data_IF_491710443309
#
_entry.id   IF_491710443309
#
_cell.length_a   1.000
_cell.length_b   1.000
_cell.length_c   1.000
_cell.angle_alpha   90.00
_cell.angle_beta   90.00
_cell.angle_gamma   90.00
#
_symmetry.space_group_name_H-M   'P 1'
#
loop_
_entity.id
_entity.type
_entity.pdbx_description
1 polymer ?
#
# COMPACT_ATOMS: atom_id res chain seq x y z
N UNK A 1 1.96 -0.25 -23.13
CA UNK A 1 2.24 -1.55 -22.26
C UNK A 1 3.11 -1.35 -21.12
N UNK A 2 3.58 -0.11 -21.10
CA UNK A 2 4.76 0.25 -19.48
C UNK A 2 3.86 0.26 -18.65
N UNK A 3 2.65 0.89 -18.44
CA UNK A 3 1.91 0.83 -17.58
C UNK A 3 1.20 -0.12 -16.54
N UNK A 4 1.11 -1.23 -17.36
CA UNK A 4 1.15 -2.47 -16.46
C UNK A 4 1.72 -3.38 -16.42
N UNK A 5 3.65 -3.08 -16.59
CA UNK A 5 4.38 -3.72 -15.57
C UNK A 5 4.86 -3.21 -14.40
N UNK A 6 4.58 -1.60 -14.80
CA UNK A 6 4.45 -0.61 -12.88
C UNK A 6 3.82 -1.25 -12.20
N UNK A 7 2.47 -1.28 -12.76
CA UNK A 7 1.60 -1.48 -11.54
C UNK A 7 1.72 -2.77 -11.06
N UNK A 8 2.10 -4.25 -11.84
CA UNK A 8 2.61 -5.48 -11.26
C UNK A 8 3.67 -5.37 -10.47
N UNK A 9 5.06 -4.74 -10.67
CA UNK A 9 5.78 -3.91 -9.90
C UNK A 9 5.65 -3.68 -8.60
N UNK A 10 4.66 -2.83 -8.15
CA UNK A 10 3.88 -1.96 -6.96
C UNK A 10 3.56 -3.35 -6.79
N UNK A 11 2.63 -3.89 -7.31
CA UNK A 11 1.96 -5.15 -6.56
C UNK A 11 2.87 -6.45 -6.00
N UNK A 12 4.08 -6.49 -6.46
CA UNK A 12 5.08 -7.40 -6.18
C UNK A 12 5.66 -6.52 -4.64
N UNK A 13 5.80 -5.23 -4.89
CA UNK A 13 6.93 -5.07 -3.79
C UNK A 13 5.90 -4.58 -2.94
N UNK A 14 4.65 -4.26 -2.51
CA UNK A 14 3.63 -4.20 -1.87
C UNK A 14 3.33 -5.63 -0.76
N UNK A 15 3.37 -6.65 -1.98
CA UNK A 15 3.13 -8.24 -0.77
C UNK A 15 4.53 -8.54 -0.01
N UNK A 16 5.78 -7.79 -0.78
CA UNK A 16 6.74 -8.13 0.22
C UNK A 16 6.94 -7.72 1.69
N UNK A 17 6.63 -6.30 1.17
CA UNK A 17 6.30 -5.05 2.03
C UNK A 17 5.12 -6.05 3.27
N UNK A 18 4.04 -6.06 3.02
CA UNK A 18 3.13 -7.01 3.96
C UNK A 18 4.13 -8.68 4.34
N UNK A 19 4.77 -9.08 4.03
CA UNK A 19 5.30 -9.82 3.99
C UNK A 19 6.26 -9.55 5.72
N UNK A 20 6.57 -8.27 5.65
CA UNK A 20 7.24 -7.40 6.99
C UNK A 20 6.71 -7.52 8.31
N UNK A 21 5.14 -7.32 8.00
CA UNK A 21 4.53 -6.94 8.84
C UNK A 21 4.41 -8.34 9.75
N UNK A 22 3.66 -7.97 11.54
CA UNK A 22 3.40 -9.11 12.22
C UNK A 22 2.55 -9.75 11.56
N UNK A 23 2.51 -11.17 11.87
CA UNK A 23 1.54 -12.47 11.61
C UNK A 23 0.23 -12.66 10.89
N UNK A 24 -0.63 -11.76 12.36
CA UNK A 24 -1.81 -11.08 12.54
C UNK A 24 -2.64 -10.51 12.18
N UNK A 25 -1.57 -9.58 11.52
CA UNK A 25 -1.59 -8.19 10.63
C UNK A 25 -1.74 -8.53 9.15
N UNK A 26 -1.05 -9.45 8.68
CA UNK A 26 -0.62 -9.72 7.36
C UNK A 26 -1.86 -10.21 6.39
N UNK A 27 -2.89 -10.69 7.01
CA UNK A 27 -3.93 -10.83 6.33
C UNK A 27 -4.80 -9.79 6.01
N UNK A 28 -5.14 -9.30 7.13
CA UNK A 28 -5.46 -7.43 6.34
C UNK A 28 -5.28 -6.94 5.21
N UNK A 29 -3.97 -6.62 5.34
CA UNK A 29 -3.27 -5.88 4.56
C UNK A 29 -3.15 -6.74 3.27
N UNK A 30 -3.09 -8.10 3.58
CA UNK A 30 -3.22 -8.36 2.18
C UNK A 30 -4.19 -8.71 1.17
N UNK A 31 -5.45 -8.60 1.91
CA UNK A 31 -7.02 -8.30 1.72
C UNK A 31 -7.08 -7.29 0.96
N UNK A 32 -6.99 -6.14 2.11
CA UNK A 32 -7.15 -4.67 1.18
C UNK A 32 -6.05 -4.47 -0.05
N UNK A 33 -4.90 -4.93 0.36
CA UNK A 33 -4.18 -4.63 -0.96
C UNK A 33 -4.95 -5.41 -2.70
N UNK A 34 -5.48 -6.07 -2.46
CA UNK A 34 -5.67 -7.35 -3.64
C UNK A 34 -6.90 -6.20 -3.63
N UNK A 35 -7.83 -6.05 -2.85
CA UNK A 35 -9.46 -5.43 -3.00
C UNK A 35 -9.12 -4.26 -3.97
N UNK A 36 -7.97 -3.40 -3.16
CA UNK A 36 -7.32 -1.86 -4.16
C UNK A 36 -6.94 -2.37 -5.58
N UNK A 37 -6.30 -3.26 -5.88
CA UNK A 37 -5.79 -3.48 -7.15
C UNK A 37 -7.22 -3.94 -8.01
N UNK A 38 -7.69 -4.62 -7.70
CA UNK A 38 -8.81 -5.01 -8.39
C UNK A 38 -10.07 -3.69 -8.81
N UNK A 39 -10.24 -3.21 -8.21
CA UNK A 39 -10.98 -1.84 -7.82
C UNK A 39 -10.48 -1.02 -9.00
N UNK A 40 -9.18 -1.11 -9.57
CA UNK A 40 -8.68 -0.21 -10.54
C UNK A 40 -8.15 -0.68 -11.88
N UNK A 41 -8.30 -2.09 -12.01
CA UNK A 41 -7.53 -2.81 -13.13
C UNK A 41 -8.31 -2.10 -14.48
N UNK A 42 -9.23 -1.22 -14.68
CA UNK A 42 -9.43 -0.61 -15.97
C UNK A 42 -8.93 0.26 -16.23
N UNK A 43 -8.56 1.20 -14.80
CA UNK A 43 -7.63 2.36 -15.01
C UNK A 43 -6.74 1.98 -16.26
N UNK A 44 -7.08 3.00 -17.12
CA UNK A 44 -5.28 3.71 -18.41
C UNK A 44 -5.05 4.76 -18.15
N UNK A 45 -5.64 5.81 -17.91
CA UNK A 45 -5.15 6.89 -17.24
C UNK A 45 -3.66 7.27 -16.33
N UNK A 46 -2.58 7.58 -17.14
CA UNK A 46 -1.26 7.48 -16.71
C UNK A 46 -1.10 8.03 -15.52
N UNK A 47 -1.35 9.70 -15.70
CA UNK A 47 -1.57 10.40 -14.05
C UNK A 47 -2.05 10.02 -13.54
N UNK A 48 -3.40 9.40 -13.03
CA UNK A 48 -3.74 8.60 -11.72
C UNK A 48 -3.10 7.42 -11.39
N UNK A 49 -3.06 6.44 -12.13
CA UNK A 49 -1.91 5.51 -11.98
C UNK A 49 -0.86 6.11 -11.40
N UNK A 50 -0.14 6.94 -11.99
CA UNK A 50 1.08 7.44 -10.87
C UNK A 50 0.30 8.27 -9.90
N UNK A 51 -0.30 8.62 -9.48
CA UNK A 51 -0.78 9.00 -7.98
C UNK A 51 -0.98 7.88 -7.28
N UNK A 52 -1.65 6.87 -7.71
CA UNK A 52 -2.53 5.99 -7.01
C UNK A 52 -0.72 5.20 -6.67
N UNK A 53 0.17 5.02 -7.33
CA UNK A 53 1.17 4.12 -7.19
C UNK A 53 1.87 4.76 -6.10
N UNK A 54 2.33 6.56 -5.81
CA UNK A 54 2.81 7.01 -5.18
C UNK A 54 2.02 7.16 -3.89
N UNK A 55 0.65 7.24 -3.62
CA UNK A 55 -0.48 6.88 -2.50
C UNK A 55 0.08 5.60 -2.15
N UNK A 56 0.28 4.53 -3.04
CA UNK A 56 0.55 3.09 -2.35
C UNK A 56 1.69 3.23 -2.19
N UNK A 57 2.82 3.75 -1.96
CA UNK A 57 4.12 3.57 -1.78
C UNK A 57 4.20 4.25 0.09
N UNK A 58 3.81 5.96 -0.10
CA UNK A 58 2.86 6.72 1.03
C UNK A 58 2.41 5.30 2.27
N UNK A 59 1.63 5.04 1.87
CA UNK A 59 0.97 4.14 2.89
C UNK A 59 1.18 2.92 2.97
N UNK A 60 2.57 2.06 2.23
CA UNK A 60 3.30 1.09 2.84
C UNK A 60 4.20 1.86 3.65
N UNK A 61 5.07 2.93 3.43
CA UNK A 61 5.70 3.32 4.58
C UNK A 61 5.02 3.62 5.74
N UNK A 62 3.91 4.28 5.57
CA UNK A 62 3.31 4.12 7.01
C UNK A 62 3.25 2.92 7.65
N UNK A 63 2.70 2.09 7.49
CA UNK A 63 2.25 0.91 7.69
C UNK A 63 3.64 0.11 8.30
N UNK A 64 4.61 0.16 7.75
CA UNK A 64 5.86 -0.21 8.00
C UNK A 64 6.06 0.09 9.16
N UNK A 65 6.47 1.43 9.19
CA UNK A 65 6.76 2.24 10.28
C UNK A 65 5.52 2.33 11.43
N UNK A 66 4.39 2.42 11.52
CA UNK A 66 3.31 1.79 12.26
C UNK A 66 3.84 0.22 13.22
N UNK A 67 4.54 -0.64 12.56
CA UNK A 67 4.60 -1.92 13.30
C UNK A 67 6.10 -2.00 13.69
N UNK A 68 6.66 -0.83 13.01
CA UNK A 68 8.55 -1.15 13.49
C UNK A 68 8.48 -0.33 14.70
N UNK A 69 7.89 0.14 14.98
CA UNK A 69 8.16 0.82 16.36
C UNK A 69 7.19 0.18 17.22
N UNK A 70 7.59 -0.11 18.80
CA UNK A 70 6.51 -0.70 19.81
C UNK A 70 6.01 0.43 20.07
N UNK A 71 4.49 0.52 20.11
CA UNK A 71 3.37 1.62 20.04
C UNK A 71 3.54 2.44 21.37
N UNK A 72 4.42 3.44 21.38
CA UNK A 72 4.43 4.83 21.78
C UNK A 72 3.25 5.12 21.42
N UNK A 73 2.91 5.55 22.77
CA UNK A 73 1.29 6.18 22.88
C UNK A 73 1.00 7.42 22.25
N UNK A 74 2.13 8.31 22.11
CA UNK A 74 2.29 9.69 21.93
C UNK A 74 2.60 9.79 19.75
N UNK A 75 2.32 9.02 19.49
CA UNK A 75 2.58 9.55 17.68
C UNK A 75 1.47 9.32 17.16
N UNK A 76 1.33 10.85 16.96
CA UNK A 76 0.28 11.90 15.77
C UNK A 76 -0.27 10.77 14.81
N UNK A 77 -1.77 11.33 14.72
CA UNK A 77 -2.63 10.06 14.03
C UNK A 77 -2.19 10.75 12.31
N UNK A 78 -1.35 10.12 11.52
CA UNK A 78 -1.12 10.21 10.41
C UNK A 78 -2.29 8.90 9.98
N UNK A 79 -2.96 9.42 9.33
CA UNK A 79 -4.18 8.61 8.26
C UNK A 79 -3.65 8.90 7.03
N UNK A 80 -3.05 8.01 6.15
CA UNK A 80 -3.11 8.70 4.85
C UNK A 80 -4.27 8.29 4.28
N UNK A 81 -5.46 8.28 4.52
CA UNK A 81 -6.45 8.05 3.82
C UNK A 81 -7.74 9.24 4.36
N UNK A 82 -7.30 10.38 5.04
CA UNK A 82 -8.60 10.86 5.67
C UNK A 82 -8.53 12.23 4.57
N UNK A 83 -7.65 12.47 3.13
CA UNK A 83 -7.99 13.25 2.73
C UNK A 83 -8.87 12.86 0.93
#
# INVERSE_FOLDING_TARGET
METKTRILKLYRELLRDIGKLPKETRGYYFQYTRQQFNSHVDEVETDRIDEMINRSREYSQWVQTKYSRPMDSSSSRFTPWAR
#
